data_IF_872548327017
#
_entry.id   IF_872548327017
#
_cell.length_a   1.000
_cell.length_b   1.000
_cell.length_c   1.000
_cell.angle_alpha   90.00
_cell.angle_beta   90.00
_cell.angle_gamma   90.00
#
_symmetry.space_group_name_H-M   'P 1'
#
loop_
_entity.id
_entity.type
_entity.pdbx_description
1 polymer ?
#
# COMPACT_ATOMS: atom_id res chain seq x y z
N UNK A 1 37.46 24.65 -36.61
CA UNK A 1 35.95 25.11 -37.26
C UNK A 1 35.42 23.91 -35.82
N UNK A 2 35.66 23.43 -35.35
CA UNK A 2 35.16 22.89 -33.95
C UNK A 2 35.24 23.26 -32.85
N UNK A 3 36.04 24.45 -32.29
CA UNK A 3 35.62 25.10 -30.69
C UNK A 3 34.55 26.06 -31.22
N UNK A 4 34.54 26.90 -32.48
CA UNK A 4 33.50 27.62 -32.61
C UNK A 4 31.90 27.19 -32.46
N UNK A 5 31.91 26.18 -32.56
CA UNK A 5 30.33 25.35 -32.91
C UNK A 5 30.16 24.75 -31.17
N UNK A 6 31.71 24.84 -30.04
CA UNK A 6 30.98 24.43 -29.22
C UNK A 6 30.64 25.71 -28.47
N UNK A 7 31.45 27.04 -28.76
CA UNK A 7 31.00 28.58 -28.21
C UNK A 7 29.79 28.98 -28.31
N UNK A 8 29.20 28.00 -29.53
CA UNK A 8 27.97 28.94 -29.57
C UNK A 8 26.65 27.79 -29.00
N UNK A 9 27.16 26.50 -28.95
CA UNK A 9 26.13 25.51 -27.93
C UNK A 9 26.10 25.87 -26.98
N UNK A 10 26.81 26.36 -26.20
CA UNK A 10 26.44 26.61 -24.60
C UNK A 10 25.58 27.60 -24.47
N UNK A 11 25.81 29.28 -25.23
CA UNK A 11 24.49 30.23 -24.94
C UNK A 11 23.15 29.45 -25.27
N UNK A 12 23.26 28.92 -26.82
CA UNK A 12 22.02 28.49 -27.19
C UNK A 12 21.16 27.37 -26.51
N UNK A 13 22.20 26.37 -25.35
CA UNK A 13 21.93 25.46 -24.20
C UNK A 13 21.08 26.18 -22.84
N UNK A 14 22.14 27.09 -22.62
CA UNK A 14 21.46 28.26 -21.76
C UNK A 14 20.16 29.06 -22.09
N UNK A 15 19.68 29.34 -23.28
CA UNK A 15 18.78 30.24 -23.48
C UNK A 15 17.61 28.87 -23.50
N UNK A 16 18.09 28.23 -24.14
CA UNK A 16 16.52 27.20 -24.03
C UNK A 16 16.23 26.42 -22.79
N UNK A 17 17.75 26.33 -21.90
CA UNK A 17 17.04 25.99 -20.70
C UNK A 17 16.20 26.69 -19.56
N UNK A 18 16.82 28.31 -20.18
CA UNK A 18 15.92 29.06 -19.71
C UNK A 18 14.74 29.22 -19.91
N UNK A 19 14.33 28.76 -21.04
CA UNK A 19 12.99 29.10 -22.22
C UNK A 19 12.12 27.88 -21.46
N UNK A 20 12.80 26.56 -21.43
CA UNK A 20 11.98 25.49 -21.06
C UNK A 20 11.41 26.29 -19.51
N UNK A 21 12.58 26.09 -18.93
CA UNK A 21 12.26 26.68 -17.07
C UNK A 21 11.06 27.82 -16.78
N UNK A 22 11.41 28.65 -17.80
CA UNK A 22 10.19 30.19 -17.84
C UNK A 22 8.78 28.87 -18.06
N UNK A 23 8.82 28.38 -18.92
CA UNK A 23 7.69 28.14 -19.45
C UNK A 23 7.19 26.75 -18.52
N UNK A 24 7.88 26.20 -17.71
CA UNK A 24 7.59 24.59 -16.70
C UNK A 24 7.41 25.53 -15.51
N UNK A 25 7.88 26.74 -14.83
CA UNK A 25 7.05 27.54 -13.93
C UNK A 25 6.00 28.51 -13.89
N UNK A 26 5.24 28.17 -14.97
CA UNK A 26 4.13 28.86 -15.36
C UNK A 26 3.06 28.07 -14.20
N UNK A 27 3.18 28.66 -13.47
CA UNK A 27 1.45 27.71 -13.11
C UNK A 27 0.09 29.04 -13.31
N UNK A 28 -0.98 28.49 -13.13
CA UNK A 28 -1.89 28.96 -13.10
C UNK A 28 -2.39 29.71 -12.28
N UNK A 29 -2.07 29.29 -10.71
CA UNK A 29 -2.35 29.74 -9.63
C UNK A 29 -0.93 29.31 -8.98
N UNK A 30 -0.80 30.69 -7.71
CA UNK A 30 0.16 30.59 -6.68
C UNK A 30 0.43 29.33 -6.21
N UNK A 31 1.96 28.30 -6.37
CA UNK A 31 1.79 27.47 -5.53
C UNK A 31 2.14 28.29 -4.07
N UNK A 32 2.17 26.98 -2.85
CA UNK A 32 2.91 26.93 -1.88
C UNK A 32 4.02 27.24 -2.00
N UNK A 33 4.81 27.86 -0.58
CA UNK A 33 6.15 27.74 -0.81
C UNK A 33 7.16 26.75 -0.24
N UNK A 34 8.19 26.43 -1.07
CA UNK A 34 8.88 25.11 -1.01
C UNK A 34 10.03 25.57 -0.92
N UNK A 35 11.33 24.28 -1.41
CA UNK A 35 12.74 24.62 -1.50
C UNK A 35 12.89 24.84 -2.76
N UNK A 36 13.62 25.51 -3.06
CA UNK A 36 14.32 26.15 -4.52
C UNK A 36 14.60 24.98 -5.66
N UNK A 37 13.47 25.14 -6.29
CA UNK A 37 13.57 23.60 -7.03
C UNK A 37 14.79 23.82 -8.58
N UNK A 38 15.44 22.70 -8.90
CA UNK A 38 16.58 22.66 -9.77
C UNK A 38 15.79 22.73 -11.47
N UNK A 39 16.08 23.54 -12.40
CA UNK A 39 15.72 23.08 -13.81
C UNK A 39 15.41 21.88 -14.08
N UNK A 40 14.79 21.54 -14.30
CA UNK A 40 14.45 20.04 -15.64
C UNK A 40 14.38 18.93 -14.21
N UNK A 41 14.81 18.90 -13.20
CA UNK A 41 14.99 17.70 -11.68
C UNK A 41 13.97 18.23 -10.78
N UNK A 42 13.93 19.42 -10.45
CA UNK A 42 13.25 19.96 -9.77
C UNK A 42 13.85 19.77 -8.38
N UNK A 43 13.20 19.18 -7.22
CA UNK A 43 13.57 18.69 -6.28
C UNK A 43 14.15 17.68 -5.70
N UNK A 44 14.29 16.97 -6.82
CA UNK A 44 14.80 15.60 -6.79
C UNK A 44 15.95 14.97 -5.86
N UNK A 45 16.85 16.07 -5.59
CA UNK A 45 18.44 16.11 -4.79
C UNK A 45 18.04 15.92 -3.93
N UNK A 46 17.11 17.16 -3.30
CA UNK A 46 16.56 17.67 -2.36
C UNK A 46 16.10 16.64 -1.51
N UNK A 47 15.11 15.78 -2.07
CA UNK A 47 14.49 14.41 -1.21
C UNK A 47 15.47 13.54 -0.15
N UNK A 48 14.84 13.92 0.97
CA UNK A 48 15.08 13.18 1.81
C UNK A 48 15.18 11.53 1.71
N UNK A 49 16.11 10.53 2.17
CA UNK A 49 16.32 9.39 2.05
C UNK A 49 15.89 8.62 2.99
N UNK A 50 15.99 9.44 4.29
CA UNK A 50 15.18 8.30 5.79
C UNK A 50 14.36 9.62 6.44
N UNK A 51 13.58 9.45 7.10
CA UNK A 51 13.21 10.30 7.96
C UNK A 51 12.01 11.41 7.53
N UNK A 52 11.75 11.18 6.16
CA UNK A 52 10.61 12.48 5.36
C UNK A 52 10.22 13.18 6.17
N UNK A 53 9.30 12.86 7.14
CA UNK A 53 8.38 13.82 7.73
C UNK A 53 9.20 14.53 8.79
N UNK A 54 10.36 14.34 9.31
CA UNK A 54 11.44 15.38 9.60
C UNK A 54 11.68 16.69 8.77
N UNK A 55 11.82 15.84 8.08
CA UNK A 55 12.82 17.15 6.56
C UNK A 55 11.51 17.83 6.36
N UNK A 56 10.07 17.21 6.03
CA UNK A 56 8.84 18.06 5.47
C UNK A 56 8.69 19.31 6.64
N UNK A 57 8.57 18.67 8.00
CA UNK A 57 8.23 19.63 9.23
C UNK A 57 9.35 20.91 9.40
N UNK A 58 10.69 20.77 9.27
CA UNK A 58 11.63 21.62 8.79
C UNK A 58 11.44 22.76 7.71
N UNK A 59 11.14 21.72 6.46
CA UNK A 59 10.44 22.91 5.76
C UNK A 59 9.55 23.98 5.98
N UNK A 60 8.38 23.12 6.45
CA UNK A 60 6.88 23.82 6.72
C UNK A 60 7.76 24.97 7.71
N UNK A 61 8.61 24.85 8.92
CA UNK A 61 8.94 25.69 9.47
C UNK A 61 10.32 27.01 9.10
N UNK A 62 11.30 26.58 8.47
CA UNK A 62 12.25 26.98 7.41
C UNK A 62 11.07 28.56 6.64
N UNK A 63 9.95 27.84 5.75
CA UNK A 63 9.27 28.85 5.17
C UNK A 63 7.97 29.65 5.57
N UNK A 64 7.77 29.32 7.40
CA UNK A 64 7.05 30.33 7.63
C UNK A 64 5.39 29.60 7.20
N UNK A 65 5.51 28.42 6.69
CA UNK A 65 4.14 27.94 5.94
C UNK A 65 4.01 26.49 6.48
N UNK A 66 2.51 26.52 6.60
CA UNK A 66 1.96 24.88 7.14
C UNK A 66 1.30 23.95 5.90
N UNK A 67 1.90 24.72 4.82
CA UNK A 67 1.79 23.92 3.26
C UNK A 67 2.55 23.77 2.69
N UNK A 68 3.40 22.68 1.85
CA UNK A 68 4.72 23.37 1.07
C UNK A 68 4.57 22.38 -0.39
N UNK A 69 5.06 22.81 -0.75
CA UNK A 69 5.06 22.59 -2.33
C UNK A 69 6.77 22.26 -2.74
N UNK A 70 7.13 21.01 -3.31
CA UNK A 70 7.97 20.16 -4.54
C UNK A 70 7.14 19.74 -5.80
N UNK A 71 8.53 19.65 -5.88
CA UNK A 71 8.41 19.41 -7.61
C UNK A 71 9.86 17.90 -7.75
N UNK A 72 9.08 17.16 -8.46
CA UNK A 72 10.12 16.01 -8.55
C UNK A 72 10.13 15.57 -9.84
N UNK A 73 11.02 15.85 -10.56
CA UNK A 73 10.85 15.19 -12.40
C UNK A 73 9.14 15.80 -12.69
N UNK A 74 8.81 16.82 -12.37
CA UNK A 74 7.43 17.57 -13.12
C UNK A 74 5.94 17.03 -12.19
N UNK A 75 6.68 15.74 -11.32
CA UNK A 75 5.27 15.91 -11.02
C UNK A 75 5.25 16.51 -9.16
N UNK A 76 4.09 17.80 -9.08
CA UNK A 76 4.00 18.32 -8.01
C UNK A 76 3.77 17.54 -6.96
N UNK A 77 4.06 17.83 -5.46
CA UNK A 77 3.84 17.24 -4.13
C UNK A 77 3.60 18.43 -3.12
N UNK A 78 2.33 17.94 -2.93
CA UNK A 78 1.65 19.39 -1.60
C UNK A 78 1.98 18.11 -0.51
N UNK A 79 2.72 18.72 0.57
CA UNK A 79 2.95 18.32 1.97
C UNK A 79 2.28 19.02 2.93
N UNK A 80 1.07 18.49 3.71
CA UNK A 80 0.53 19.16 4.17
C UNK A 80 1.27 19.23 5.90
N UNK A 81 1.62 20.04 6.62
CA UNK A 81 2.43 20.03 8.04
C UNK A 81 1.28 20.89 9.08
N UNK A 82 0.45 20.79 9.38
CA UNK A 82 -0.99 21.01 10.00
C UNK A 82 -2.28 20.01 9.76
N UNK A 83 -2.76 19.68 10.85
CA UNK A 83 -3.67 19.08 11.26
C UNK A 83 -5.10 19.96 10.40
N UNK A 84 -5.02 21.10 10.68
CA UNK A 84 -5.96 22.25 10.03
C UNK A 84 -6.12 21.92 8.55
N UNK A 85 -4.63 21.87 7.81
CA UNK A 85 -4.55 22.05 6.46
C UNK A 85 -5.04 20.75 6.17
N UNK A 86 -4.43 19.43 6.57
CA UNK A 86 -5.12 17.87 6.65
C UNK A 86 -6.67 17.72 6.38
N UNK A 87 -7.04 18.32 7.80
CA UNK A 87 -8.64 18.11 7.56
C UNK A 87 -9.49 18.85 6.51
N UNK A 88 -9.18 20.26 6.53
CA UNK A 88 -9.21 21.32 5.67
C UNK A 88 -9.59 20.52 4.02
N UNK A 89 -8.65 19.69 3.16
CA UNK A 89 -7.95 19.22 2.59
C UNK A 89 -8.32 18.08 2.40
N UNK A 90 -8.42 16.96 3.11
CA UNK A 90 -8.37 15.63 2.89
C UNK A 90 -9.98 15.24 3.35
N UNK A 91 -10.44 15.56 4.82
CA UNK A 91 -11.75 15.72 5.29
C UNK A 91 -12.80 16.23 4.67
N UNK A 92 -12.82 17.56 4.64
CA UNK A 92 -14.01 18.17 4.25
C UNK A 92 -14.04 18.45 2.53
N UNK A 93 -12.80 17.94 2.21
CA UNK A 93 -13.31 17.80 0.21
C UNK A 93 -12.31 16.78 -0.04
N UNK A 94 -12.77 15.82 0.97
CA UNK A 94 -12.41 14.66 0.32
C UNK A 94 -12.83 13.57 -0.96
N UNK A 95 -14.12 14.49 -1.31
CA UNK A 95 -14.36 13.86 -2.91
C UNK A 95 -13.58 14.14 -3.85
N UNK A 96 -12.46 15.61 -3.43
CA UNK A 96 -11.80 15.96 -4.95
C UNK A 96 -10.62 15.25 -4.63
N UNK A 97 -9.91 14.60 -3.40
CA UNK A 97 -8.36 14.16 -3.08
C UNK A 97 -8.67 12.94 -3.30
N UNK A 98 -9.58 12.13 -2.93
CA UNK A 98 -9.45 10.61 -2.51
C UNK A 98 -9.42 9.78 -3.73
N UNK A 99 -8.18 10.18 -4.80
CA UNK A 99 -7.64 9.48 -6.04
C UNK A 99 -6.85 8.32 -5.01
N UNK A 100 -6.54 7.05 -5.70
CA UNK A 100 -5.51 5.99 -4.93
C UNK A 100 -4.48 5.31 -5.83
N UNK A 101 -3.80 4.69 -5.42
CA UNK A 101 -2.61 4.08 -6.14
C UNK A 101 -2.56 2.09 -6.86
N UNK A 102 -4.26 2.65 -7.36
CA UNK A 102 -4.85 1.57 -8.20
C UNK A 102 -4.66 -0.15 -7.47
N UNK A 103 -4.66 -0.53 -6.43
CA UNK A 103 -4.76 -1.75 -6.25
C UNK A 103 -6.13 -2.02 -5.91
N UNK A 104 -6.78 -2.90 -6.63
CA UNK A 104 -8.58 -3.12 -6.91
C UNK A 104 -9.04 -4.11 -5.77
N UNK A 105 -7.79 -4.59 -5.16
CA UNK A 105 -8.46 -5.92 -3.95
C UNK A 105 -7.82 -5.27 -2.34
N UNK A 106 -7.23 -4.49 -2.43
CA UNK A 106 -6.90 -3.72 -0.90
C UNK A 106 -8.25 -2.49 -0.79
N UNK A 107 -8.84 -2.19 0.48
CA UNK A 107 -9.78 -1.00 0.63
C UNK A 107 -9.02 0.52 0.53
N UNK A 108 -7.87 0.05 1.38
CA UNK A 108 -7.14 1.36 1.30
C UNK A 108 -6.64 2.15 -0.12
N UNK A 109 -6.67 1.10 -1.19
CA UNK A 109 -5.85 1.42 -2.16
C UNK A 109 -6.85 1.51 -3.98
N UNK A 110 -7.87 1.25 -3.45
CA UNK A 110 -9.20 1.39 -4.39
C UNK A 110 -9.31 2.78 -4.73
N UNK A 111 -9.48 3.36 -6.05
CA UNK A 111 -9.77 4.83 -6.31
C UNK A 111 -11.40 5.15 -5.99
N UNK A 112 -11.49 6.04 -5.75
CA UNK A 112 -12.96 6.35 -5.04
C UNK A 112 -13.79 6.41 -5.88
N UNK A 113 -15.14 5.65 -5.97
CA UNK A 113 -16.18 5.14 -7.02
C UNK A 113 -17.20 4.30 -6.20
N UNK A 114 -17.74 3.74 -7.07
CA UNK A 114 -18.88 2.76 -6.87
C UNK A 114 -18.13 1.61 -5.90
N UNK A 115 -17.09 0.73 -6.41
CA UNK A 115 -16.38 -0.23 -5.89
C UNK A 115 -16.05 0.29 -4.42
N UNK A 116 -15.31 1.10 -3.92
CA UNK A 116 -15.10 1.56 -2.85
C UNK A 116 -15.78 1.50 -1.73
N UNK A 117 -17.01 2.28 -2.35
CA UNK A 117 -18.31 2.48 -1.57
C UNK A 117 -18.98 1.27 -1.15
N UNK A 118 -18.86 0.15 -2.15
CA UNK A 118 -19.55 -1.15 -1.58
C UNK A 118 -18.51 -2.16 -0.76
N UNK A 119 -17.15 -2.14 -0.82
CA UNK A 119 -16.34 -2.84 -0.17
C UNK A 119 -16.31 -1.89 1.18
N UNK A 120 -16.26 -0.75 1.46
CA UNK A 120 -16.50 0.25 2.26
C UNK A 120 -17.76 -0.33 3.24
N UNK A 121 -18.94 0.20 2.21
CA UNK A 121 -20.22 -0.33 2.74
C UNK A 121 -20.14 -2.09 4.05
N UNK A 122 -19.24 -3.11 2.93
CA UNK A 122 -19.25 -4.31 3.40
C UNK A 122 -18.52 -4.58 5.05
N UNK A 123 -17.13 -3.89 4.23
CA UNK A 123 -16.12 -3.75 5.81
C UNK A 123 -17.04 -3.22 6.95
N UNK A 124 -17.69 -2.02 6.89
CA UNK A 124 -18.81 -1.57 7.97
C UNK A 124 -19.72 -1.84 8.11
N UNK A 125 -19.87 -3.39 8.43
CA UNK A 125 -21.32 -3.78 8.90
C UNK A 125 -20.45 -4.90 9.61
N UNK A 126 -19.07 -5.64 9.49
CA UNK A 126 -18.77 -6.33 10.56
C UNK A 126 -17.73 -5.67 11.52
N UNK A 127 -17.02 -4.35 10.97
CA UNK A 127 -15.99 -3.75 11.71
C UNK A 127 -17.25 -2.42 12.51
N UNK A 128 -18.50 -2.14 12.52
CA UNK A 128 -18.61 -0.84 12.80
C UNK A 128 -18.64 -0.88 14.70
N UNK A 129 -18.64 -0.21 15.91
CA UNK A 129 -18.10 -0.12 16.75
C UNK A 129 -18.38 -1.45 18.01
N UNK A 130 -20.04 -1.52 17.52
CA UNK A 130 -20.81 -2.34 17.79
C UNK A 130 -20.54 -4.11 17.54
N UNK A 131 -20.57 -4.02 16.29
CA UNK A 131 -19.95 -5.57 16.10
C UNK A 131 -18.72 -6.30 16.64
N UNK A 132 -17.77 -5.31 16.51
CA UNK A 132 -16.06 -5.63 16.55
C UNK A 132 -16.42 -6.40 18.36
N UNK A 133 -17.20 -6.32 19.07
CA UNK A 133 -17.35 -6.99 20.51
C UNK A 133 -17.45 -8.30 20.44
N UNK A 134 -18.39 -8.77 18.75
CA UNK A 134 -18.13 -9.95 19.09
C UNK A 134 -16.58 -10.76 18.75
N UNK A 135 -15.41 -10.04 18.25
CA UNK A 135 -14.52 -10.86 18.17
C UNK A 135 -13.16 -10.79 19.66
N UNK A 136 -14.05 -9.86 20.59
CA UNK A 136 -12.96 -9.53 21.75
C UNK A 136 -12.51 -10.86 22.35
N UNK A 137 -13.62 -12.08 22.17
CA UNK A 137 -12.66 -13.55 22.62
C UNK A 137 -11.44 -13.98 21.92
N UNK A 138 -11.65 -13.69 20.90
CA UNK A 138 -10.15 -14.09 19.65
C UNK A 138 -9.09 -13.02 20.21
N UNK A 139 -9.25 -11.83 20.82
CA UNK A 139 -8.41 -10.68 21.13
C UNK A 139 -8.02 -11.14 22.43
N UNK A 140 -8.82 -11.48 23.38
CA UNK A 140 -8.45 -12.24 24.46
C UNK A 140 -7.15 -13.31 24.56
N UNK A 141 -8.12 -14.49 23.68
CA UNK A 141 -6.79 -15.40 23.49
C UNK A 141 -5.86 -15.08 22.98
N UNK A 142 -5.57 -14.62 22.05
CA UNK A 142 -4.65 -13.93 21.11
C UNK A 142 -3.52 -12.79 22.13
N UNK A 143 -3.93 -12.18 23.15
CA UNK A 143 -3.59 -11.52 23.89
C UNK A 143 -2.58 -12.44 25.32
N UNK A 144 -3.26 -13.58 25.34
CA UNK A 144 -3.16 -14.79 26.57
C UNK A 144 -1.49 -15.24 26.00
N UNK A 145 -1.70 -15.76 24.62
CA UNK A 145 -0.92 -16.00 23.81
C UNK A 145 0.69 -14.92 23.81
N UNK A 146 0.01 -13.97 23.47
CA UNK A 146 1.14 -13.05 23.41
C UNK A 146 2.24 -12.31 24.59
N UNK A 147 1.53 -12.89 25.79
CA UNK A 147 1.97 -12.41 27.31
C UNK A 147 2.50 -13.97 27.36
N UNK A 148 2.45 -15.14 27.33
CA UNK A 148 3.06 -16.53 27.59
C UNK A 148 3.96 -15.74 26.90
N UNK A 149 4.19 -15.77 25.38
CA UNK A 149 5.57 -15.85 24.49
C UNK A 149 6.72 -14.90 24.75
N UNK A 150 6.15 -13.60 25.45
CA UNK A 150 6.66 -12.45 25.93
C UNK A 150 7.56 -13.05 27.07
N UNK A 151 6.99 -13.76 27.97
CA UNK A 151 7.68 -14.50 29.10
C UNK A 151 9.04 -15.10 28.85
N UNK A 152 8.56 -16.19 28.02
CA UNK A 152 9.49 -17.13 27.14
C UNK A 152 10.89 -16.31 26.08
N UNK A 153 10.43 -15.51 25.54
CA UNK A 153 11.09 -14.69 24.79
C UNK A 153 10.69 -12.80 24.47
N UNK A 154 11.40 -12.69 25.08
CA UNK A 154 10.98 -11.09 25.30
C UNK A 154 11.81 -10.22 24.16
N UNK A 155 12.92 -10.82 23.71
CA UNK A 155 13.56 -10.07 23.08
C UNK A 155 12.97 -9.93 21.74
N UNK A 156 12.00 -10.63 21.27
CA UNK A 156 11.51 -11.09 20.01
C UNK A 156 9.99 -10.19 20.03
N UNK A 157 10.14 -9.09 20.68
CA UNK A 157 9.00 -8.13 20.83
C UNK A 157 8.39 -8.09 19.73
N UNK A 158 8.74 -7.46 18.93
CA UNK A 158 8.09 -7.12 17.67
C UNK A 158 8.10 -8.04 16.15
N UNK A 159 8.07 -9.46 16.86
CA UNK A 159 7.69 -10.40 16.11
C UNK A 159 6.37 -11.24 16.89
N UNK A 160 7.06 -11.09 18.03
CA UNK A 160 5.09 -11.65 18.82
C UNK A 160 3.73 -10.88 18.53
N UNK A 161 4.20 -9.47 18.45
CA UNK A 161 2.82 -8.55 18.15
C UNK A 161 2.34 -8.66 16.50
N UNK A 162 3.69 -8.45 15.67
CA UNK A 162 3.70 -8.73 14.48
C UNK A 162 2.50 -9.74 14.61
N UNK A 163 2.87 -11.36 14.88
CA UNK A 163 2.62 -12.90 15.08
C UNK A 163 0.40 -12.29 15.97
N UNK A 164 0.49 -12.10 16.92
CA UNK A 164 -1.09 -11.79 17.68
C UNK A 164 -1.70 -10.92 16.58
N UNK A 165 -0.91 -9.57 15.75
CA UNK A 165 -2.44 -8.96 15.02
C UNK A 165 -2.28 -10.20 14.15
N UNK A 166 -1.69 -10.97 13.22
CA UNK A 166 -1.66 -11.26 12.15
C UNK A 166 -2.64 -12.69 12.12
N UNK A 167 -2.63 -13.02 13.19
CA UNK A 167 -3.62 -13.78 14.21
C UNK A 167 -5.11 -13.88 14.48
N UNK A 168 -4.87 -12.28 14.95
CA UNK A 168 -5.86 -12.04 15.29
C UNK A 168 -6.81 -11.66 13.85
N UNK A 169 -6.27 -10.55 13.14
CA UNK A 169 -6.97 -10.45 11.47
C UNK A 169 -6.92 -11.97 10.30
N UNK A 170 -6.66 -12.66 10.75
CA UNK A 170 -6.41 -14.08 9.63
C UNK A 170 -7.66 -14.85 10.34
N UNK A 171 -8.02 -14.96 11.79
CA UNK A 171 -9.00 -15.73 12.65
C UNK A 171 -10.28 -14.85 12.26
N UNK A 172 -10.52 -13.97 12.61
CA UNK A 172 -11.71 -12.90 12.05
C UNK A 172 -12.20 -13.00 10.82
N UNK A 173 -11.12 -12.76 9.80
CA UNK A 173 -11.55 -12.69 8.40
C UNK A 173 -11.57 -14.11 7.71
N UNK A 174 -10.92 -14.62 8.17
CA UNK A 174 -11.50 -16.39 7.57
C UNK A 174 -11.03 -17.39 8.36
N UNK A 175 -11.69 -17.00 9.34
CA UNK A 175 -11.54 -18.54 10.43
C UNK A 175 -10.49 -19.18 10.61
N UNK A 176 -8.91 -18.85 10.06
CA UNK A 176 -7.99 -19.59 9.70
C UNK A 176 -7.28 -19.70 11.28
N UNK A 177 -6.85 -20.97 11.62
CA UNK A 177 -6.04 -20.67 13.17
C UNK A 177 -4.15 -20.88 12.72
N UNK A 178 -3.90 -19.99 12.74
CA UNK A 178 -2.42 -19.35 12.65
C UNK A 178 -1.63 -20.32 13.76
N UNK A 179 -0.16 -21.32 12.74
CA UNK A 179 0.78 -21.68 13.27
C UNK A 179 1.38 -21.04 14.65
N UNK A 180 2.06 -21.47 15.43
CA UNK A 180 2.82 -20.57 16.68
C UNK A 180 3.91 -20.08 15.85
N UNK A 181 4.70 -20.37 14.90
CA UNK A 181 5.84 -20.12 14.17
C UNK A 181 5.99 -20.41 12.85
N UNK A 182 6.21 -19.14 12.23
CA UNK A 182 6.35 -19.73 10.40
C UNK A 182 5.02 -19.48 9.53
N UNK A 183 4.04 -19.06 10.39
CA UNK A 183 3.06 -19.05 9.72
C UNK A 183 2.98 -18.47 8.15
N UNK A 184 2.52 -19.64 7.01
CA UNK A 184 2.66 -19.44 5.56
C UNK A 184 1.77 -18.18 5.59
N UNK A 185 0.78 -17.87 5.90
CA UNK A 185 -0.52 -16.28 5.78
C UNK A 185 0.20 -15.25 6.29
N UNK A 186 0.73 -15.29 7.37
CA UNK A 186 1.35 -14.75 8.21
C UNK A 186 2.44 -13.92 7.48
N UNK A 187 3.44 -14.78 6.89
CA UNK A 187 4.59 -14.69 6.33
C UNK A 187 4.51 -13.88 4.74
N UNK A 188 3.25 -13.82 4.16
CA UNK A 188 2.85 -14.04 2.87
C UNK A 188 2.24 -12.24 3.24
N UNK A 189 1.19 -12.20 3.95
CA UNK A 189 0.60 -11.07 4.71
C UNK A 189 2.25 -9.97 4.74
N UNK A 190 3.25 -10.23 5.31
CA UNK A 190 4.11 -9.18 5.92
C UNK A 190 5.15 -9.13 4.75
N UNK A 191 5.46 -10.30 3.63
CA UNK A 191 6.12 -9.97 2.30
C UNK A 191 5.19 -8.77 1.58
N UNK A 192 3.77 -9.04 1.16
CA UNK A 192 3.36 -7.90 0.55
C UNK A 192 3.31 -6.66 1.30
N UNK A 193 3.26 -6.99 2.64
CA UNK A 193 3.51 -5.43 3.19
C UNK A 193 4.72 -4.74 3.23
N UNK A 194 5.78 -5.12 3.06
CA UNK A 194 7.25 -5.32 2.21
C UNK A 194 6.93 -4.88 0.81
N UNK A 195 6.63 -5.61 0.32
CA UNK A 195 6.64 -5.14 -1.09
C UNK A 195 5.42 -3.60 -1.57
N UNK A 196 4.50 -3.41 -0.81
CA UNK A 196 3.74 -2.18 -0.69
C UNK A 196 5.03 -0.72 -0.11
N UNK A 197 5.33 -1.40 0.45
CA UNK A 197 6.57 -0.36 1.56
C UNK A 197 7.79 -0.12 0.24
N UNK A 198 7.87 -0.75 -0.01
CA UNK A 198 9.02 -0.98 -1.40
C UNK A 198 8.39 -0.01 -2.58
N UNK A 199 7.56 -0.27 -3.24
CA UNK A 199 6.97 0.42 -3.73
C UNK A 199 6.51 1.84 -3.88
N UNK A 200 6.40 2.22 -2.22
CA UNK A 200 5.79 3.66 -2.21
C UNK A 200 6.99 4.70 -1.88
N UNK A 201 8.20 4.02 -2.32
CA UNK A 201 9.36 4.77 -2.36
C UNK A 201 9.64 5.98 -3.83
N UNK A 202 10.12 7.02 -3.29
CA UNK A 202 11.14 7.97 -4.32
C UNK A 202 11.43 7.18 -5.31
N UNK A 203 12.33 5.99 -5.32
CA UNK A 203 13.12 5.28 -6.14
C UNK A 203 11.73 4.28 -6.96
N UNK A 204 10.76 3.81 -6.60
CA UNK A 204 9.94 3.28 -7.25
C UNK A 204 9.20 4.29 -8.04
N UNK A 205 8.74 5.90 -7.64
CA UNK A 205 8.21 6.64 -8.50
C UNK A 205 8.89 7.63 -9.73
N UNK A 206 10.18 7.18 -9.79
CA UNK A 206 11.08 7.13 -10.87
C UNK A 206 10.43 6.70 -11.99
N UNK A 207 9.45 5.40 -11.59
CA UNK A 207 9.48 4.39 -12.85
C UNK A 207 8.22 4.77 -13.77
N UNK A 208 7.08 5.52 -12.66
CA UNK A 208 6.12 6.33 -12.87
C UNK A 208 6.44 7.44 -13.79
N UNK A 209 6.90 7.95 -13.30
CA UNK A 209 7.53 9.37 -14.33
C UNK A 209 8.34 8.90 -15.49
N UNK A 210 9.03 8.22 -15.65
CA UNK A 210 10.35 7.42 -16.62
C UNK A 210 9.96 6.47 -17.19
N UNK A 211 8.77 5.79 -18.04
CA UNK A 211 7.83 5.06 -18.11
C UNK A 211 9.41 4.35 -19.29
N UNK A 212 9.62 4.33 -19.94
CA UNK A 212 10.95 4.38 -20.67
C UNK A 212 11.79 3.38 -19.50
N UNK A 213 12.23 3.47 -18.34
CA UNK A 213 13.01 2.80 -17.64
C UNK A 213 12.45 1.42 -17.32
N UNK A 214 11.22 1.13 -17.43
CA UNK A 214 10.40 0.04 -17.48
C UNK A 214 11.16 -0.91 -18.67
N UNK A 215 10.98 -0.60 -19.50
CA UNK A 215 11.34 -1.47 -20.94
C UNK A 215 12.92 -1.66 -21.13
N UNK A 216 13.91 -0.99 -20.24
CA UNK A 216 15.11 -1.29 -19.96
C UNK A 216 14.85 -2.57 -19.32
N UNK A 217 16.56 -3.41 -19.94
CA UNK A 217 16.46 -5.08 -19.25
C UNK A 217 17.27 -4.37 -18.09
N UNK A 218 16.78 -5.34 -16.99
CA UNK A 218 17.35 -5.49 -15.73
C UNK A 218 18.90 -5.31 -15.72
N UNK A 219 19.36 -6.05 -16.32
CA UNK A 219 20.62 -6.14 -16.41
C UNK A 219 21.71 -5.16 -16.65
N UNK A 220 20.81 -4.19 -17.18
CA UNK A 220 21.64 -2.21 -17.30
C UNK A 220 21.80 -2.09 -15.98
N UNK A 221 23.17 -1.33 -15.61
CA UNK A 221 23.50 -0.58 -14.22
C UNK A 221 22.60 0.13 -13.84
N UNK A 222 21.99 0.48 -12.97
CA UNK A 222 21.31 1.05 -12.08
C UNK A 222 19.35 0.16 -12.02
N UNK A 223 19.26 -0.41 -13.34
CA UNK A 223 17.90 -0.58 -13.28
C UNK A 223 17.53 -2.47 -12.64
N UNK A 224 18.51 -2.28 -11.52
CA UNK A 224 18.39 -3.60 -11.13
C UNK A 224 16.90 -3.95 -10.37
N UNK A 225 16.70 -2.29 -10.48
CA UNK A 225 14.79 -2.41 -9.58
C UNK A 225 13.81 -2.98 -9.54
N UNK A 226 13.80 -3.28 -11.11
CA UNK A 226 12.61 -4.03 -11.99
C UNK A 226 12.97 -5.31 -11.59
N UNK A 227 14.18 -6.07 -11.00
CA UNK A 227 14.25 -7.36 -10.97
C UNK A 227 13.88 -7.51 -9.73
N UNK A 228 13.64 -6.25 -8.30
CA UNK A 228 13.15 -6.88 -7.16
C UNK A 228 11.47 -6.45 -6.95
N UNK A 229 11.19 -5.31 -8.03
CA UNK A 229 9.82 -5.00 -8.30
C UNK A 229 9.01 -6.31 -8.74
N UNK A 230 8.96 -6.69 -9.75
CA UNK A 230 9.14 -8.23 -10.26
C UNK A 230 8.39 -9.41 -9.28
N UNK A 231 10.09 -9.22 -7.96
CA UNK A 231 9.34 -10.42 -7.05
C UNK A 231 8.60 -9.83 -5.63
N UNK A 232 8.64 -8.48 -5.80
CA UNK A 232 7.32 -8.06 -4.72
C UNK A 232 5.71 -7.62 -5.12
N UNK A 233 5.58 -7.80 -6.23
CA UNK A 233 4.61 -7.92 -7.17
C UNK A 233 4.49 -9.25 -7.22
N UNK A 234 5.07 -10.13 -7.30
CA UNK A 234 4.12 -11.48 -6.69
C UNK A 234 3.76 -11.64 -5.49
N UNK A 235 4.83 -11.38 -4.28
CA UNK A 235 4.00 -11.45 -2.97
C UNK A 235 3.00 -11.06 -3.15
N UNK A 236 2.74 -9.44 -3.71
CA UNK A 236 1.56 -8.52 -3.13
C UNK A 236 0.52 -8.99 -4.03
N UNK A 237 0.23 -10.37 -4.77
CA UNK A 237 -0.55 -10.62 -5.74
C UNK A 237 -0.79 -12.07 -5.00
N UNK A 238 -0.01 -12.49 -4.35
CA UNK A 238 -0.17 -14.17 -4.00
C UNK A 238 -0.87 -14.07 -2.42
N UNK A 239 -0.57 -12.94 -1.77
CA UNK A 239 -1.02 -12.51 -0.20
C UNK A 239 -2.65 -12.67 0.11
N UNK A 240 -3.33 -11.93 -0.18
CA UNK A 240 -4.89 -12.05 -0.51
C UNK A 240 -5.13 -13.53 -1.06
N UNK A 241 -4.92 -14.10 -2.37
CA UNK A 241 -5.17 -15.57 -2.97
C UNK A 241 -5.13 -16.73 -2.19
N UNK A 242 -4.01 -16.88 -1.17
CA UNK A 242 -4.33 -17.82 -0.61
C UNK A 242 -4.98 -18.42 0.51
N UNK A 243 -4.55 -17.01 1.51
CA UNK A 243 -6.14 -16.74 2.42
C UNK A 243 -7.54 -17.10 1.66
N UNK A 244 -7.47 -16.24 0.98
CA UNK A 244 -8.90 -16.97 0.17
C UNK A 244 -9.33 -18.20 -0.25
N UNK A 245 -8.58 -18.19 -1.22
CA UNK A 245 -8.52 -20.06 -1.85
C UNK A 245 -8.49 -21.20 -0.41
N UNK A 246 -7.30 -21.05 0.78
CA UNK A 246 -7.99 -21.78 1.62
C UNK A 246 -9.45 -22.00 1.77
N UNK A 247 -10.17 -20.84 1.99
CA UNK A 247 -11.69 -20.43 2.85
C UNK A 247 -12.22 -20.95 1.58
N UNK A 248 -12.34 -20.68 0.83
CA UNK A 248 -12.92 -21.42 -0.62
C UNK A 248 -13.13 -22.54 -0.76
N UNK A 249 -12.17 -23.28 -0.76
CA UNK A 249 -12.06 -24.85 -0.83
C UNK A 249 -13.00 -25.75 0.41
N UNK A 250 -12.44 -25.16 1.73
CA UNK A 250 -12.79 -25.45 2.92
C UNK A 250 -14.42 -25.42 2.77
N UNK A 251 -15.39 -24.15 2.49
CA UNK A 251 -16.67 -24.26 1.88
C UNK A 251 -17.26 -25.15 0.84
N UNK A 252 -16.25 -24.99 -0.60
CA UNK A 252 -16.96 -26.02 -1.57
C UNK A 252 -16.76 -27.53 -0.80
N UNK A 253 -15.56 -28.20 0.19
CA UNK A 253 -15.73 -29.42 0.49
C UNK A 253 -16.85 -29.42 1.18
N UNK A 254 -17.11 -28.62 2.55
CA UNK A 254 -18.29 -28.42 2.80
C UNK A 254 -19.49 -28.77 2.76
N UNK A 255 -20.15 -27.96 1.68
CA UNK A 255 -20.95 -28.39 1.18
C UNK A 255 -21.47 -29.81 -0.28
N UNK A 256 -20.02 -30.27 -0.27
CA UNK A 256 -20.18 -31.45 -0.35
C UNK A 256 -20.60 -32.85 0.09
N UNK A 257 -20.09 -32.52 1.34
CA UNK A 257 -19.80 -33.53 2.57
C UNK A 257 -21.14 -33.16 2.94
N UNK A 258 -22.04 -32.11 2.81
CA UNK A 258 -23.34 -32.16 3.90
C UNK A 258 -24.47 -32.75 2.33
N UNK A 259 -23.90 -32.41 1.04
CA UNK A 259 -24.67 -33.13 -0.01
C UNK A 259 -24.64 -34.40 0.07
N UNK A 260 -23.48 -35.00 0.02
CA UNK A 260 -23.38 -36.29 0.03
C UNK A 260 -24.05 -36.88 1.89
N UNK A 261 -24.20 -36.73 3.21
CA UNK A 261 -24.43 -37.31 4.03
C UNK A 261 -25.74 -36.99 3.74
N UNK A 262 -26.66 -35.79 2.80
CA UNK A 262 -28.22 -35.42 2.97
C UNK A 262 -28.65 -37.16 1.88
N UNK A 263 -27.91 -36.86 0.68
CA UNK A 263 -28.09 -37.96 -0.23
C UNK A 263 -28.15 -39.74 0.44
N UNK A 264 -26.83 -39.78 1.34
CA UNK A 264 -26.71 -41.13 1.86
C UNK A 264 -28.13 -41.50 2.98
N UNK A 265 -28.21 -40.44 3.82
CA UNK A 265 -29.83 -40.22 4.54
C UNK A 265 -31.12 -40.47 3.72
N UNK A 266 -31.21 -39.99 2.73
CA UNK A 266 -32.49 -39.91 2.28
C UNK A 266 -32.49 -41.24 1.47
N UNK A 267 -31.31 -42.00 0.54
CA UNK A 267 -31.31 -43.70 0.00
C UNK A 267 -31.17 -44.26 1.31
N UNK A 268 -31.05 -44.27 2.48
CA UNK A 268 -31.76 -45.03 3.69
C UNK A 268 -32.93 -45.13 4.42
N UNK A 269 -32.97 -43.99 3.97
CA UNK A 269 -34.85 -44.22 3.87
C UNK A 269 -35.82 -44.87 2.97
N UNK A 270 -35.29 -44.43 1.92
CA UNK A 270 -36.19 -44.76 0.80
C UNK A 270 -36.09 -46.54 1.01
N UNK A 271 -34.91 -46.86 1.64
CA UNK A 271 -34.57 -48.35 2.03
C UNK A 271 -36.09 -48.97 2.82
N UNK A 272 -35.76 -48.12 4.05
CA UNK A 272 -36.83 -48.79 4.86
C UNK A 272 -38.03 -48.69 4.50
N UNK A 273 -38.45 -47.94 3.72
CA UNK A 273 -39.87 -47.83 3.15
C UNK A 273 -40.20 -49.10 2.32
N UNK A 274 -39.17 -49.52 1.89
CA UNK A 274 -39.67 -50.96 1.26
C UNK A 274 -39.39 -52.54 1.87
N UNK A 275 -39.17 -51.93 2.65
CA UNK A 275 -39.00 -53.47 4.00
C UNK A 275 -40.34 -53.58 4.83
N UNK A 276 -41.09 -52.10 4.90
CA UNK A 276 -42.19 -52.62 5.29
C UNK A 276 -43.55 -52.88 4.79
#
# INVERSE_FOLDING_TARGET
>A
MSSFLVLLALPLGLFFVSLVYKWRTKTAYPLPPGPRRLPIIGNMLDMPKRNEWATYQKWGKDHGSDIIHLEVLGTHMIILNSQTAANDLLNKRSSIYSDSLRLDWALGFVSYGQRWRDMRKAFHQYFHPTATLQYHPIEERATVELLQRLLDTPEDFIEHLRHMAGKIILEITYGIKVQPHGDPYINAAERALEGMAFGGTTRAGLYDILPFLQRVPAWVPGNGFIREAKKWTQYCLQAPEGAYHYVKEGVVRHLYVYTHLLLTRLRRMERLDHLS
#
